data_IF_939617688147
#
_entry.id   IF_939617688147
#
_cell.length_a   1.000
_cell.length_b   1.000
_cell.length_c   1.000
_cell.angle_alpha   90.00
_cell.angle_beta   90.00
_cell.angle_gamma   90.00
#
_symmetry.space_group_name_H-M   'P 1'
#
loop_
_entity.id
_entity.type
_entity.pdbx_description
1 polymer ?
#
# COMPACT_ATOMS: atom_id res chain seq x y z
N UNK A 1 26.65 8.41 -22.10
CA UNK A 1 25.39 8.83 -21.99
C UNK A 1 25.75 9.52 -20.08
N UNK A 2 25.17 10.89 -19.92
CA UNK A 2 26.13 11.66 -19.04
C UNK A 2 25.46 11.31 -17.38
N UNK A 3 25.93 10.97 -16.77
CA UNK A 3 25.99 10.36 -15.15
C UNK A 3 24.70 11.28 -14.68
N UNK A 4 24.95 12.51 -15.30
CA UNK A 4 24.06 13.67 -14.89
C UNK A 4 22.46 13.39 -14.86
N UNK A 5 22.61 13.34 -16.33
CA UNK A 5 21.13 12.87 -17.06
C UNK A 5 20.34 11.67 -16.13
N UNK A 6 21.02 10.40 -16.01
CA UNK A 6 20.61 9.29 -14.74
C UNK A 6 19.92 9.55 -13.46
N UNK A 7 20.84 10.79 -12.85
CA UNK A 7 20.83 11.20 -11.54
C UNK A 7 19.56 11.58 -11.87
N UNK A 8 19.09 13.30 -12.70
CA UNK A 8 18.09 13.41 -12.69
C UNK A 8 16.93 12.38 -13.20
N UNK A 9 16.44 12.00 -13.72
CA UNK A 9 16.02 10.68 -14.36
C UNK A 9 15.27 9.96 -13.28
N UNK A 10 16.26 9.41 -12.56
CA UNK A 10 16.13 8.83 -10.90
C UNK A 10 15.64 9.97 -10.14
N UNK A 11 15.65 11.25 -9.95
CA UNK A 11 15.15 12.26 -8.75
C UNK A 11 13.55 12.33 -9.43
N UNK A 12 13.20 12.53 -10.60
CA UNK A 12 12.35 12.91 -11.42
C UNK A 12 11.29 11.76 -10.83
N UNK A 13 11.51 10.39 -11.14
CA UNK A 13 10.81 9.17 -10.61
C UNK A 13 10.70 8.76 -9.31
N UNK A 14 11.46 9.41 -8.64
CA UNK A 14 10.98 9.30 -6.99
C UNK A 14 10.17 10.23 -6.42
N UNK A 15 10.00 11.46 -7.25
CA UNK A 15 9.26 12.45 -6.56
C UNK A 15 8.05 12.24 -7.64
N UNK A 16 7.65 11.53 -8.45
CA UNK A 16 6.73 10.86 -9.11
C UNK A 16 5.97 10.14 -8.21
N UNK A 17 6.79 8.46 -8.13
CA UNK A 17 6.74 7.63 -7.04
C UNK A 17 5.67 8.19 -6.33
N UNK A 18 6.58 9.29 -5.22
CA UNK A 18 5.78 9.99 -3.96
C UNK A 18 4.24 10.79 -3.98
N UNK A 19 4.58 11.41 -4.99
CA UNK A 19 3.24 12.10 -5.42
C UNK A 19 2.09 10.98 -5.70
N UNK A 20 2.42 10.60 -6.19
CA UNK A 20 1.17 8.68 -6.41
C UNK A 20 0.69 8.09 -5.39
N UNK A 21 2.16 7.80 -4.34
CA UNK A 21 1.96 7.02 -2.87
C UNK A 21 0.83 8.08 -2.01
N UNK A 22 0.82 9.23 -2.45
CA UNK A 22 0.42 10.22 -1.23
C UNK A 22 -0.94 10.21 -1.95
N UNK A 23 -1.19 10.38 -3.16
CA UNK A 23 -2.41 10.13 -3.99
C UNK A 23 -3.54 8.91 -3.35
N UNK A 24 -2.52 7.93 -3.71
CA UNK A 24 -3.22 6.46 -3.24
C UNK A 24 -3.81 6.42 -1.87
N UNK A 25 -3.12 6.77 -0.84
CA UNK A 25 -3.48 7.07 0.58
C UNK A 25 -4.47 8.28 0.65
N UNK A 26 -4.34 9.51 0.12
CA UNK A 26 -5.65 10.07 0.04
C UNK A 26 -6.94 9.68 -0.05
N UNK A 27 -6.83 8.74 -1.37
CA UNK A 27 -7.83 7.67 -1.60
C UNK A 27 -8.22 6.91 -1.28
N UNK A 28 -7.74 6.19 -0.48
CA UNK A 28 -8.04 5.33 0.11
C UNK A 28 -8.67 5.48 1.70
N UNK A 29 -7.99 7.04 2.04
CA UNK A 29 -8.85 7.28 3.65
C UNK A 29 -10.30 8.21 3.13
N UNK A 30 -10.08 8.58 2.11
CA UNK A 30 -11.52 9.56 1.89
C UNK A 30 -12.38 8.60 1.18
N UNK A 31 -12.39 8.23 -0.19
CA UNK A 31 -12.81 7.60 -1.10
C UNK A 31 -13.20 6.12 -1.10
N UNK A 32 -12.31 5.25 -0.72
CA UNK A 32 -12.44 3.56 -0.53
C UNK A 32 -13.05 3.16 0.70
N UNK A 33 -14.03 3.70 1.81
CA UNK A 33 -14.71 3.71 3.14
C UNK A 33 -14.31 1.74 2.59
N UNK A 34 -15.22 1.29 2.06
CA UNK A 34 -15.75 -0.27 2.13
C UNK A 34 -14.43 -1.13 2.10
N UNK A 35 -13.31 -0.39 0.94
CA UNK A 35 -12.25 -1.03 0.68
C UNK A 35 -11.66 -0.94 2.13
N UNK A 36 -11.79 -0.03 3.04
CA UNK A 36 -10.92 -0.03 4.47
C UNK A 36 -11.59 -0.45 5.44
N UNK A 37 -12.60 -0.89 5.36
CA UNK A 37 -13.81 -1.87 6.33
C UNK A 37 -13.65 -3.07 5.64
N UNK A 38 -13.19 -3.56 4.66
CA UNK A 38 -12.93 -5.05 4.30
C UNK A 38 -11.31 -5.09 4.34
N UNK A 39 -10.63 -4.30 4.84
CA UNK A 39 -8.91 -4.72 5.05
C UNK A 39 -9.08 -5.07 6.62
N UNK A 40 -10.19 -4.27 7.30
CA UNK A 40 -10.52 -4.22 8.63
C UNK A 40 -10.58 -5.89 9.02
N UNK A 41 -12.01 -6.12 8.26
CA UNK A 41 -12.21 -7.26 8.15
C UNK A 41 -11.49 -9.08 7.77
N UNK A 42 -10.12 -8.41 6.90
CA UNK A 42 -9.55 -9.32 6.60
C UNK A 42 -8.50 -9.42 7.62
N UNK A 43 -8.11 -8.37 8.03
CA UNK A 43 -6.93 -8.23 9.25
C UNK A 43 -7.53 -9.09 10.36
N UNK A 44 -9.16 -9.10 10.61
CA UNK A 44 -9.52 -9.48 11.96
C UNK A 44 -9.27 -11.29 11.94
N UNK A 45 -10.03 -11.53 10.45
CA UNK A 45 -10.05 -13.21 10.08
C UNK A 45 -8.50 -13.66 10.12
N UNK A 46 -7.77 -13.14 9.74
CA UNK A 46 -6.13 -13.44 10.00
C UNK A 46 -5.99 -13.95 11.42
N UNK A 47 -5.92 -12.96 12.19
CA UNK A 47 -5.61 -12.90 13.39
C UNK A 47 -6.13 -13.84 14.57
N UNK A 48 -8.03 -14.56 13.69
CA UNK A 48 -8.60 -15.99 14.26
C UNK A 48 -7.72 -16.82 13.78
N UNK A 49 -6.98 -17.02 12.44
CA UNK A 49 -6.62 -18.39 12.19
C UNK A 49 -5.16 -17.95 12.61
N UNK A 50 -4.25 -16.87 13.40
CA UNK A 50 -3.19 -16.65 13.76
C UNK A 50 -3.42 -17.88 15.25
N UNK A 51 -4.05 -17.31 15.77
CA UNK A 51 -4.85 -17.75 17.48
C UNK A 51 -4.92 -19.05 17.33
N UNK A 52 -5.59 -19.92 16.41
CA UNK A 52 -5.73 -21.30 15.92
C UNK A 52 -4.64 -21.91 16.01
N UNK A 53 -3.51 -21.45 15.40
CA UNK A 53 -2.31 -22.20 15.43
C UNK A 53 -0.99 -21.77 16.66
N UNK A 54 -1.50 -21.09 17.53
CA UNK A 54 -0.13 -20.41 18.39
C UNK A 54 -0.56 -21.43 20.06
N UNK A 55 0.65 -21.68 20.32
CA UNK A 55 0.71 -22.00 21.92
C UNK A 55 0.05 -21.22 23.02
N UNK A 56 0.38 -20.07 22.81
CA UNK A 56 0.19 -19.06 23.33
C UNK A 56 -1.00 -18.00 22.71
N UNK A 57 -2.09 -17.98 23.09
CA UNK A 57 -3.03 -16.82 22.67
C UNK A 57 -2.73 -15.69 23.05
N UNK A 58 -3.16 -14.30 22.18
CA UNK A 58 -3.22 -13.02 22.62
C UNK A 58 -4.18 -12.36 23.20
N UNK A 59 -3.84 -11.57 24.19
CA UNK A 59 -4.88 -10.69 25.16
C UNK A 59 -5.64 -9.25 24.14
N UNK A 60 -6.39 -8.99 24.59
CA UNK A 60 -7.35 -7.83 23.71
C UNK A 60 -6.19 -6.92 23.04
N UNK A 61 -5.21 -6.11 23.96
CA UNK A 61 -4.30 -5.09 23.49
C UNK A 61 -3.44 -5.64 22.02
N UNK A 62 -3.22 -6.98 22.84
CA UNK A 62 -2.06 -7.64 21.97
C UNK A 62 -3.05 -7.80 20.18
N UNK A 63 -4.20 -8.33 20.34
CA UNK A 63 -5.20 -8.43 18.88
C UNK A 63 -5.17 -7.26 18.35
N UNK A 64 -5.57 -6.08 19.23
CA UNK A 64 -5.83 -4.99 18.50
C UNK A 64 -4.68 -3.84 18.13
N UNK A 65 -3.48 -4.15 18.58
CA UNK A 65 -2.16 -3.71 18.17
C UNK A 65 -1.88 -4.45 16.75
N UNK A 66 -1.56 -5.97 16.73
CA UNK A 66 -1.95 -6.88 15.58
C UNK A 66 -2.58 -6.68 14.40
N UNK A 67 -3.81 -6.32 14.51
CA UNK A 67 -4.72 -6.00 13.76
C UNK A 67 -4.73 -4.44 13.06
N UNK A 68 -3.95 -3.30 13.75
CA UNK A 68 -3.37 -2.13 13.60
C UNK A 68 -2.45 -2.55 12.16
N UNK A 69 -1.17 -3.26 13.01
CA UNK A 69 -0.59 -3.84 12.20
C UNK A 69 -0.69 -4.48 10.73
N UNK A 70 -1.41 -5.73 10.88
CA UNK A 70 -1.94 -5.76 9.44
C UNK A 70 -2.84 -4.60 8.64
N UNK A 71 -3.58 -4.26 8.90
CA UNK A 71 -4.21 -3.23 8.33
C UNK A 71 -3.24 -2.01 7.59
N UNK A 72 -2.68 -1.68 8.52
CA UNK A 72 -1.47 -0.43 8.27
C UNK A 72 -0.25 -0.82 7.22
N UNK A 73 0.00 -2.45 6.77
CA UNK A 73 0.45 -3.15 6.14
C UNK A 73 -0.22 -3.22 4.56
N UNK A 74 -1.69 -3.82 4.88
CA UNK A 74 -2.22 -3.79 3.81
C UNK A 74 -2.89 -2.01 2.71
N UNK A 75 -2.78 -1.08 3.84
CA UNK A 75 -2.85 0.39 3.20
C UNK A 75 -1.87 0.64 2.56
N UNK A 76 -0.32 0.16 3.28
CA UNK A 76 0.93 0.67 2.63
C UNK A 76 1.08 -0.18 0.63
N UNK A 77 0.66 -1.95 1.16
CA UNK A 77 0.71 -2.33 -0.65
C UNK A 77 -0.45 -1.81 -1.55
N UNK A 78 -1.71 -1.05 -0.80
CA UNK A 78 -2.77 -0.50 -1.92
C UNK A 78 -2.01 0.62 -2.52
N UNK A 79 -1.29 1.35 -1.57
CA UNK A 79 -0.69 2.57 -2.30
C UNK A 79 0.30 2.41 -2.91
N UNK A 80 1.01 1.50 -3.03
CA UNK A 80 2.27 0.87 -3.83
C UNK A 80 1.61 0.54 -5.15
N UNK A 81 0.72 -0.14 -4.64
CA UNK A 81 -0.01 -0.84 -5.68
C UNK A 81 -1.03 0.19 -7.17
N UNK A 82 -1.82 1.44 -5.90
CA UNK A 82 -1.99 2.73 -7.00
C UNK A 82 -0.89 3.32 -7.25
N UNK A 83 0.20 3.83 -6.94
CA UNK A 83 1.83 4.79 -7.27
C UNK A 83 2.08 3.91 -8.54
N UNK A 84 2.27 2.34 -9.15
CA UNK A 84 2.61 1.85 -9.70
C UNK A 84 1.96 1.89 -10.62
N UNK A 85 0.69 1.29 -10.66
CA UNK A 85 -0.14 1.37 -11.75
C UNK A 85 -0.41 2.46 -12.54
N UNK A 86 -0.38 3.88 -11.97
CA UNK A 86 -0.12 5.22 -12.31
C UNK A 86 0.97 5.42 -13.36
N UNK A 87 2.06 4.81 -12.60
CA UNK A 87 3.37 4.94 -13.68
C UNK A 87 3.01 4.56 -14.99
N UNK A 88 2.97 2.98 -14.61
CA UNK A 88 3.02 1.95 -16.16
C UNK A 88 1.93 2.30 -16.79
N UNK A 89 0.56 3.01 -16.60
CA UNK A 89 -0.79 3.36 -17.11
C UNK A 89 0.01 5.09 -18.39
N UNK A 90 1.07 5.49 -17.50
CA UNK A 90 1.40 6.54 -18.04
C UNK A 90 2.41 6.10 -18.78
N UNK A 91 3.08 5.31 -18.91
CA UNK A 91 4.24 4.63 -20.58
C UNK A 91 3.28 3.88 -21.53
N UNK A 92 2.18 3.54 -20.91
CA UNK A 92 1.38 2.41 -22.40
C UNK A 92 0.94 3.66 -23.14
N UNK A 93 0.41 5.00 -23.16
CA UNK A 93 0.69 5.93 -23.79
C UNK A 93 1.13 6.87 -24.54
N UNK A 94 2.38 5.91 -24.34
CA UNK A 94 4.04 6.20 -24.98
C UNK A 94 4.12 5.47 -26.42
N UNK A 95 3.22 4.16 -26.36
CA UNK A 95 3.32 4.00 -28.00
C UNK A 95 2.77 4.77 -29.03
N UNK A 96 3.90 5.56 -29.39
CA UNK A 96 3.52 6.21 -30.78
C UNK A 96 3.78 4.90 -32.08
N UNK A 97 3.18 4.50 -32.78
CA UNK A 97 3.17 3.79 -33.87
C UNK A 97 2.87 5.16 -35.17
#
# INVERSE_FOLDING_TARGET
>A
MNTNRKIQDKNNFEKMIKAYLRQGRSKLLNEFTGTREAMVQIASDKIKDFIKVMDIGLDEAEREYLRALIVSSMYQSFCYGYGIGKIEGKNENRVVI
#
